data_IF_377765285929
#
_entry.id   IF_377765285929
#
_cell.length_a   1.000
_cell.length_b   1.000
_cell.length_c   1.000
_cell.angle_alpha   90.00
_cell.angle_beta   90.00
_cell.angle_gamma   90.00
#
_symmetry.space_group_name_H-M   'P 1'
#
loop_
_entity.id
_entity.type
_entity.pdbx_description
1 polymer ?
#
# COMPACT_ATOMS: atom_id res chain seq x y z
N UNK A 1 22.83 26.73 48.92
CA UNK A 1 21.81 25.71 49.55
C UNK A 1 22.60 24.24 50.18
N UNK A 2 22.08 24.16 51.23
CA UNK A 2 22.58 22.60 51.75
C UNK A 2 21.94 21.59 51.52
N UNK A 3 22.63 20.71 51.09
CA UNK A 3 21.81 19.30 50.87
C UNK A 3 21.13 18.46 52.21
N UNK A 4 19.48 18.65 51.68
CA UNK A 4 18.68 17.91 52.63
C UNK A 4 18.99 16.14 52.64
N UNK A 5 20.45 15.56 52.64
CA UNK A 5 20.75 14.41 52.21
C UNK A 5 21.24 13.56 53.78
N UNK A 6 20.94 14.22 54.80
CA UNK A 6 21.68 13.12 56.08
C UNK A 6 20.11 12.85 57.06
N UNK A 7 19.26 12.76 56.40
CA UNK A 7 18.05 12.74 57.64
C UNK A 7 17.12 10.89 57.38
N UNK A 8 18.25 10.15 56.78
CA UNK A 8 17.64 9.19 56.08
C UNK A 8 18.73 7.70 56.03
N UNK A 9 20.21 8.58 56.88
CA UNK A 9 21.39 7.38 57.13
C UNK A 9 20.84 6.74 58.72
N UNK A 10 20.86 5.39 58.35
CA UNK A 10 20.16 4.50 59.70
C UNK A 10 21.46 3.28 60.55
N UNK A 11 22.83 3.67 59.77
CA UNK A 11 24.09 3.10 60.10
C UNK A 11 24.31 1.92 59.60
N UNK A 12 23.51 1.65 58.46
CA UNK A 12 23.13 0.40 57.70
C UNK A 12 23.74 1.19 55.78
N UNK A 13 24.76 -0.08 55.39
CA UNK A 13 25.50 0.12 54.18
C UNK A 13 24.07 0.50 53.55
N UNK A 14 23.24 -0.37 53.60
CA UNK A 14 22.25 -0.48 52.62
C UNK A 14 21.37 0.99 52.38
N UNK A 15 21.42 1.60 53.34
CA UNK A 15 20.76 2.82 53.68
C UNK A 15 21.44 4.24 52.73
N UNK A 16 22.56 3.57 52.36
CA UNK A 16 23.37 4.27 51.02
C UNK A 16 23.29 4.07 50.10
N UNK A 17 23.02 2.97 49.91
CA UNK A 17 22.32 2.51 48.22
C UNK A 17 21.56 3.81 47.50
N UNK A 18 21.97 3.58 46.31
CA UNK A 18 21.75 4.59 45.85
C UNK A 18 19.99 4.23 45.20
N UNK A 19 19.15 4.71 45.40
CA UNK A 19 17.51 4.55 45.27
C UNK A 19 17.08 5.09 44.03
N UNK A 20 16.30 3.73 43.70
CA UNK A 20 15.43 4.35 42.60
C UNK A 20 15.04 5.92 42.01
N UNK A 21 16.13 6.51 41.07
CA UNK A 21 15.22 7.37 40.66
C UNK A 21 14.32 7.66 39.54
N UNK A 22 13.30 6.37 39.41
CA UNK A 22 12.27 5.96 38.26
C UNK A 22 10.68 7.07 39.44
N UNK A 23 10.19 7.31 38.60
CA UNK A 23 9.03 8.21 39.02
C UNK A 23 8.25 7.19 39.40
N UNK A 24 7.52 7.94 40.75
CA UNK A 24 6.38 6.74 41.81
C UNK A 24 4.95 6.70 40.50
N UNK A 25 5.00 7.76 40.02
CA UNK A 25 3.80 7.50 39.01
C UNK A 25 3.88 7.95 37.80
N UNK A 26 3.32 7.20 37.02
CA UNK A 26 3.18 6.73 35.38
C UNK A 26 3.18 8.49 34.88
N UNK A 27 4.15 8.63 33.66
CA UNK A 27 4.53 10.02 33.18
C UNK A 27 2.69 10.11 32.51
N UNK A 28 2.38 11.22 32.41
CA UNK A 28 1.28 12.00 32.08
C UNK A 28 0.99 10.94 30.58
N UNK A 29 1.58 11.05 29.41
CA UNK A 29 1.39 10.79 28.71
C UNK A 29 1.74 9.27 28.14
N UNK A 30 1.75 8.39 29.55
CA UNK A 30 2.01 7.25 29.18
C UNK A 30 0.50 6.74 28.93
N UNK A 31 0.76 5.03 27.72
CA UNK A 31 -0.81 4.42 27.82
C UNK A 31 -1.44 4.08 28.72
N UNK A 32 -2.66 4.49 28.97
CA UNK A 32 -3.88 3.75 29.26
C UNK A 32 -3.75 2.55 29.24
N UNK A 33 -4.61 2.13 30.34
CA UNK A 33 -4.58 0.60 30.29
C UNK A 33 -5.67 -0.01 29.16
N UNK A 34 -6.75 0.96 29.02
CA UNK A 34 -7.71 0.58 27.54
C UNK A 34 -6.65 0.85 26.04
N UNK A 35 -5.75 1.97 26.16
CA UNK A 35 -5.18 2.00 24.79
C UNK A 35 -4.33 0.54 24.71
N UNK A 36 -3.60 0.55 25.50
CA UNK A 36 -2.75 -0.95 25.45
C UNK A 36 -3.84 -2.22 25.39
N UNK A 37 -4.94 -2.38 25.92
CA UNK A 37 -5.66 -3.50 25.34
C UNK A 37 -6.38 -2.93 23.90
N UNK A 38 -6.72 -1.87 23.29
CA UNK A 38 -6.55 -1.89 22.10
C UNK A 38 -5.45 -2.62 21.37
N UNK A 39 -4.49 -1.82 21.53
CA UNK A 39 -2.99 -2.37 21.08
C UNK A 39 -2.72 -4.01 21.22
N UNK A 40 -3.11 -4.93 22.14
CA UNK A 40 -2.84 -5.90 22.25
C UNK A 40 -4.05 -6.87 21.53
N UNK A 41 -5.03 -6.60 21.60
CA UNK A 41 -6.37 -6.89 20.53
C UNK A 41 -6.29 -6.94 19.15
N UNK A 42 -5.75 -5.73 18.65
CA UNK A 42 -5.60 -5.44 17.31
C UNK A 42 -4.43 -6.51 17.37
N UNK A 43 -3.21 -6.61 17.58
CA UNK A 43 -1.82 -7.09 17.00
C UNK A 43 -2.83 -9.00 17.39
N UNK A 44 -3.67 -9.66 18.28
CA UNK A 44 -4.06 -11.03 18.46
C UNK A 44 -4.70 -11.23 16.95
N UNK A 45 -5.68 -10.32 16.57
CA UNK A 45 -6.54 -10.45 15.38
C UNK A 45 -5.81 -10.15 14.14
N UNK A 46 -4.35 -9.42 14.18
CA UNK A 46 -3.47 -9.60 12.84
C UNK A 46 -2.05 -9.60 13.25
N UNK A 47 -1.30 -10.83 13.97
CA UNK A 47 0.02 -10.84 14.39
C UNK A 47 0.96 -10.13 13.33
N UNK A 48 0.75 -10.04 12.27
CA UNK A 48 1.76 -9.69 10.92
C UNK A 48 1.13 -7.99 10.95
N UNK A 49 0.63 -7.31 11.62
CA UNK A 49 -0.11 -5.86 11.32
C UNK A 49 1.07 -4.85 11.74
N UNK A 50 1.48 -3.78 10.71
CA UNK A 50 2.00 -3.09 10.98
C UNK A 50 1.90 -2.19 12.23
N UNK A 51 2.98 -1.11 12.78
CA UNK A 51 2.83 -0.27 13.33
C UNK A 51 2.01 0.94 12.46
N UNK A 52 2.57 1.29 11.35
CA UNK A 52 1.69 2.25 11.01
C UNK A 52 0.28 1.86 10.84
N UNK A 53 -0.27 0.41 10.32
CA UNK A 53 -1.51 0.37 10.06
C UNK A 53 -2.22 0.26 11.05
N UNK A 54 -1.64 -0.17 12.45
CA UNK A 54 -2.30 -0.43 13.81
C UNK A 54 -2.66 1.20 14.41
N UNK A 55 -1.50 2.22 13.80
CA UNK A 55 -1.29 3.48 14.41
C UNK A 55 -3.11 3.99 13.49
N UNK A 56 -3.01 3.79 12.45
CA UNK A 56 -4.34 4.22 11.30
C UNK A 56 -5.36 3.95 11.73
N UNK A 57 -5.49 2.46 12.35
CA UNK A 57 -6.48 1.74 12.78
C UNK A 57 -6.97 2.33 14.44
N UNK A 58 -6.10 2.74 14.70
CA UNK A 58 -6.17 3.28 16.23
C UNK A 58 -6.80 4.25 16.09
N UNK A 59 -6.49 5.52 15.69
CA UNK A 59 -6.71 6.78 15.24
C UNK A 59 -8.23 6.85 14.66
N UNK A 60 -8.77 6.23 13.51
CA UNK A 60 -9.61 6.24 13.11
C UNK A 60 -10.96 5.63 13.57
N UNK A 61 -10.25 4.78 14.38
CA UNK A 61 -11.55 3.81 14.99
C UNK A 61 -11.60 4.20 16.54
N UNK A 62 -10.52 4.77 17.04
CA UNK A 62 -10.68 4.30 18.53
C UNK A 62 -10.26 6.08 18.88
N UNK A 63 -10.53 6.85 18.04
CA UNK A 63 -9.74 8.11 18.48
C UNK A 63 -8.20 8.70 19.23
N UNK A 64 -7.27 7.50 18.78
CA UNK A 64 -6.23 7.80 19.61
C UNK A 64 -5.12 8.83 18.73
N UNK A 65 -4.83 9.42 20.01
CA UNK A 65 -4.30 11.09 19.85
C UNK A 65 -2.77 10.92 19.69
N UNK A 66 -1.85 10.21 20.47
CA UNK A 66 -0.72 9.73 21.05
C UNK A 66 0.38 10.29 19.32
N UNK A 67 1.43 10.54 19.73
CA UNK A 67 2.69 10.25 18.69
C UNK A 67 2.69 8.85 18.14
N UNK A 68 2.74 8.57 16.37
CA UNK A 68 3.29 7.32 16.33
C UNK A 68 4.49 6.50 16.97
N UNK A 69 5.56 8.09 17.31
CA UNK A 69 6.86 6.93 17.98
C UNK A 69 6.14 6.15 19.36
N UNK A 70 5.46 6.57 20.07
CA UNK A 70 4.74 5.80 21.21
C UNK A 70 4.43 4.66 21.34
N UNK A 71 3.49 4.63 19.73
CA UNK A 71 3.10 3.00 19.61
C UNK A 71 4.36 2.47 19.57
N UNK A 72 5.27 2.65 18.31
CA UNK A 72 6.46 1.85 18.25
C UNK A 72 6.94 1.48 19.14
N UNK A 73 7.29 2.20 20.17
CA UNK A 73 8.16 1.87 22.02
C UNK A 73 7.15 0.81 22.78
N UNK A 74 5.63 0.76 22.47
CA UNK A 74 4.66 -0.23 22.91
C UNK A 74 4.62 -1.29 21.83
N UNK A 75 4.99 -1.36 21.19
CA UNK A 75 5.72 -2.36 19.88
C UNK A 75 6.47 -3.13 20.76
N UNK A 76 7.61 -2.43 20.57
CA UNK A 76 9.12 -2.70 21.04
C UNK A 76 9.11 -3.92 22.29
N UNK A 77 8.51 -2.35 23.44
CA UNK A 77 8.22 -3.69 24.96
C UNK A 77 7.52 -4.98 24.85
N UNK A 78 6.15 -4.89 24.23
CA UNK A 78 5.65 -6.04 23.96
C UNK A 78 5.90 -7.10 22.80
N UNK A 79 6.99 -7.20 22.71
CA UNK A 79 8.22 -8.43 20.94
C UNK A 79 6.89 -8.07 19.97
N UNK A 80 6.00 -7.35 20.21
CA UNK A 80 5.69 -7.40 18.49
C UNK A 80 6.12 -7.23 17.56
N UNK A 81 8.00 -6.92 17.75
CA UNK A 81 8.45 -6.68 16.03
C UNK A 81 9.95 -7.55 16.80
N UNK A 82 10.57 -8.14 15.96
CA UNK A 82 11.23 -8.65 15.77
C UNK A 82 12.68 -7.34 15.78
N UNK A 83 13.52 -7.43 16.28
CA UNK A 83 15.05 -6.35 15.62
C UNK A 83 15.60 -6.43 14.38
N UNK A 84 15.47 -5.65 13.69
CA UNK A 84 16.13 -6.21 11.79
C UNK A 84 17.33 -6.06 12.70
N UNK A 85 18.04 -6.91 11.92
CA UNK A 85 19.54 -7.19 11.60
C UNK A 85 20.32 -6.24 10.79
N UNK A 86 19.87 -5.66 9.70
CA UNK A 86 20.00 -5.37 8.29
C UNK A 86 20.57 -3.49 8.41
N UNK A 87 21.96 -3.26 9.04
CA UNK A 87 22.40 -1.91 8.57
C UNK A 87 22.79 -1.88 7.25
N UNK A 88 21.45 -1.22 6.42
CA UNK A 88 21.24 -1.13 5.26
C UNK A 88 21.69 0.53 5.15
N UNK A 89 22.49 1.40 4.20
CA UNK A 89 22.54 2.76 4.22
C UNK A 89 21.18 3.32 4.38
N UNK A 90 21.75 4.69 4.75
CA UNK A 90 20.08 5.50 4.92
C UNK A 90 19.67 5.87 3.38
N UNK A 91 18.32 5.48 3.02
CA UNK A 91 18.02 5.86 1.87
C UNK A 91 17.83 7.16 1.61
N UNK A 92 18.31 8.11 0.55
CA UNK A 92 17.68 9.43 0.39
C UNK A 92 16.88 9.23 -0.71
N UNK A 93 15.86 9.57 -0.61
CA UNK A 93 14.65 10.22 -1.55
C UNK A 93 15.18 11.13 -2.53
N UNK A 94 14.80 10.51 -4.01
CA UNK A 94 14.93 11.70 -4.78
C UNK A 94 13.46 12.43 -5.39
N UNK A 95 13.97 13.51 -5.24
CA UNK A 95 12.63 14.56 -5.35
C UNK A 95 12.03 13.97 -6.49
N UNK A 96 10.36 13.41 -6.31
CA UNK A 96 9.44 12.97 -7.11
C UNK A 96 7.89 14.07 -7.48
N UNK A 97 7.82 14.52 -8.37
CA UNK A 97 6.65 15.51 -8.11
C UNK A 97 5.22 14.98 -8.23
N UNK A 98 4.46 14.44 -6.68
CA UNK A 98 3.38 13.59 -7.13
C UNK A 98 2.08 14.13 -7.27
N UNK A 99 1.46 14.09 -8.56
CA UNK A 99 -0.07 14.42 -8.58
C UNK A 99 -0.61 14.60 -7.72
N UNK A 100 -1.49 16.18 -7.29
CA UNK A 100 -2.61 16.33 -6.62
C UNK A 100 -3.95 15.87 -6.92
N UNK A 101 -4.10 15.98 -8.05
CA UNK A 101 -5.51 15.76 -8.60
C UNK A 101 -5.67 14.26 -8.74
N UNK A 102 -7.06 13.47 -8.39
CA UNK A 102 -7.18 12.37 -9.51
C UNK A 102 -7.13 12.29 -11.19
N UNK A 103 -6.94 10.80 -11.59
CA UNK A 103 -6.86 10.23 -13.06
C UNK A 103 -5.69 11.42 -13.68
N UNK A 104 -5.01 12.50 -13.02
CA UNK A 104 -3.59 12.61 -13.52
C UNK A 104 -2.30 11.99 -14.07
N UNK A 105 -2.72 10.69 -13.20
CA UNK A 105 -1.40 10.39 -13.52
C UNK A 105 -1.93 8.84 -12.97
N UNK A 106 -1.61 7.38 -13.46
CA UNK A 106 -1.83 6.22 -12.70
C UNK A 106 0.16 5.60 -13.32
N UNK A 107 0.71 4.75 -12.16
CA UNK A 107 1.26 3.70 -12.44
C UNK A 107 0.93 2.72 -12.77
N UNK A 108 1.62 2.21 -14.04
CA UNK A 108 1.05 0.87 -13.81
C UNK A 108 1.89 -0.29 -13.94
N UNK A 109 2.18 -1.64 -13.87
CA UNK A 109 3.51 -2.33 -13.81
C UNK A 109 2.83 -4.03 -13.12
N UNK A 110 3.56 -4.88 -14.22
CA UNK A 110 3.45 -6.18 -13.73
C UNK A 110 4.14 -7.25 -13.68
N UNK A 111 3.65 -7.99 -12.47
CA UNK A 111 4.41 -8.91 -11.54
C UNK A 111 4.15 -10.29 -11.58
N UNK A 112 5.09 -11.38 -11.99
CA UNK A 112 4.71 -12.60 -11.64
C UNK A 112 4.43 -12.92 -10.25
N UNK A 113 3.05 -13.66 -10.42
CA UNK A 113 2.67 -14.46 -8.94
C UNK A 113 3.40 -15.68 -8.41
N UNK A 114 3.98 -15.77 -7.42
CA UNK A 114 5.44 -16.66 -6.95
C UNK A 114 4.36 -18.27 -7.08
N UNK A 115 5.10 -19.14 -7.83
CA UNK A 115 4.50 -20.66 -8.13
C UNK A 115 4.11 -20.98 -6.82
N UNK A 116 5.14 -20.95 -5.72
CA UNK A 116 4.71 -21.75 -4.14
C UNK A 116 3.25 -21.11 -4.02
N UNK A 117 2.29 -19.87 -4.65
CA UNK A 117 1.20 -19.98 -4.00
C UNK A 117 -0.03 -21.03 -4.73
N UNK A 118 0.27 -21.40 -6.16
CA UNK A 118 -0.61 -22.12 -7.10
C UNK A 118 -0.56 -23.58 -6.69
N UNK A 119 -1.44 -24.27 -6.00
CA UNK A 119 -1.79 -25.47 -5.48
C UNK A 119 -1.89 -26.79 -6.69
N UNK A 120 -2.48 -26.63 -7.72
CA UNK A 120 -2.71 -27.57 -8.44
C UNK A 120 -1.66 -28.25 -9.23
N UNK A 121 -1.35 -29.78 -9.79
CA UNK A 121 -0.68 -30.12 -9.91
C UNK A 121 -0.11 -29.97 -11.42
N UNK A 122 -0.39 -28.48 -12.00
CA UNK A 122 -0.01 -28.20 -13.70
C UNK A 122 0.83 -27.34 -13.25
N UNK A 123 1.81 -27.24 -14.08
CA UNK A 123 2.77 -26.19 -14.23
C UNK A 123 2.15 -24.83 -14.57
N UNK A 124 1.34 -24.04 -14.51
CA UNK A 124 1.13 -22.88 -14.55
C UNK A 124 0.86 -21.22 -14.11
N UNK A 125 1.17 -20.24 -14.59
CA UNK A 125 2.23 -19.21 -14.44
C UNK A 125 1.21 -17.73 -14.61
N UNK A 126 0.51 -17.29 -13.53
CA UNK A 126 0.25 -16.13 -13.32
C UNK A 126 0.65 -15.20 -13.15
N UNK A 127 0.30 -13.99 -13.89
CA UNK A 127 0.96 -12.58 -13.75
C UNK A 127 -0.65 -11.67 -12.80
N UNK A 128 0.24 -10.63 -11.99
CA UNK A 128 -0.85 -9.70 -11.66
C UNK A 128 -0.03 -8.08 -12.38
N UNK A 129 -1.57 -7.46 -12.58
CA UNK A 129 -1.48 -6.33 -13.32
C UNK A 129 -1.63 -5.17 -12.30
N UNK A 130 -1.32 -4.15 -11.99
CA UNK A 130 -1.92 -3.44 -11.06
C UNK A 130 -1.78 -1.81 -12.01
N UNK A 131 -2.60 -1.19 -11.54
CA UNK A 131 -2.40 0.19 -12.01
C UNK A 131 -3.11 1.56 -10.50
N UNK A 132 -2.43 2.16 -9.94
CA UNK A 132 -2.16 3.20 -9.27
C UNK A 132 -2.38 4.84 -9.47
N UNK A 133 -3.71 4.87 -8.61
CA UNK A 133 -3.52 6.58 -9.40
C UNK A 133 -2.49 7.06 -7.96
N UNK A 134 -2.17 8.07 -8.56
CA UNK A 134 -0.92 7.89 -7.43
C UNK A 134 -0.87 9.73 -6.50
N UNK A 135 -2.36 10.48 -6.70
CA UNK A 135 -2.80 11.12 -5.65
C UNK A 135 -2.74 10.64 -4.63
N UNK A 136 -4.45 9.73 -5.09
CA UNK A 136 -5.03 8.96 -3.86
C UNK A 136 -4.60 7.56 -3.03
N UNK A 137 -3.34 7.17 -4.19
CA UNK A 137 -2.62 5.93 -3.73
C UNK A 137 -3.71 4.56 -4.05
N UNK A 138 -5.24 5.18 -4.47
CA UNK A 138 -6.23 3.72 -4.77
C UNK A 138 -5.00 3.56 -5.53
N UNK A 139 -5.46 1.39 -5.43
CA UNK A 139 -5.28 0.95 -6.70
C UNK A 139 -6.09 0.15 -6.93
N UNK A 140 -5.94 -0.68 -8.34
CA UNK A 140 -6.83 -1.89 -8.65
C UNK A 140 -5.77 -2.62 -9.29
N UNK A 141 -5.93 -4.51 -9.06
CA UNK A 141 -5.41 -5.38 -9.40
C UNK A 141 -5.76 -6.47 -10.16
N UNK A 142 -5.29 -6.97 -10.93
CA UNK A 142 -5.79 -8.43 -11.41
C UNK A 142 -5.00 -9.40 -12.11
N UNK A 143 -5.44 -10.45 -12.05
CA UNK A 143 -4.41 -11.45 -12.66
C UNK A 143 -5.06 -12.31 -13.93
N UNK A 144 -3.90 -12.51 -14.41
CA UNK A 144 -3.78 -13.30 -15.82
C UNK A 144 -3.32 -14.36 -16.32
N UNK A 145 -3.26 -15.33 -16.60
CA UNK A 145 -2.60 -16.50 -17.47
C UNK A 145 -1.43 -16.02 -17.94
N UNK A 146 -1.32 -14.81 -19.00
CA UNK A 146 -0.02 -14.31 -19.79
C UNK A 146 0.02 -12.74 -19.81
N UNK A 147 1.61 -12.67 -19.40
CA UNK A 147 1.65 -11.16 -19.57
C UNK A 147 1.93 -10.67 -21.23
N UNK A 148 0.73 -10.46 -21.79
CA UNK A 148 0.68 -10.03 -23.05
C UNK A 148 0.11 -8.21 -23.33
N UNK A 149 0.25 -8.41 -24.21
CA UNK A 149 -0.23 -6.91 -25.09
C UNK A 149 -1.87 -6.86 -24.86
N UNK A 150 -2.16 -7.97 -24.82
CA UNK A 150 -3.71 -8.60 -25.12
C UNK A 150 -4.08 -8.05 -23.33
N UNK A 151 -3.75 -8.82 -22.83
CA UNK A 151 -4.10 -8.79 -21.38
C UNK A 151 -3.65 -7.33 -20.63
N UNK A 152 -2.67 -6.21 -21.24
CA UNK A 152 -2.55 -5.26 -20.56
C UNK A 152 -3.61 -4.39 -20.75
N UNK A 153 -4.55 -4.57 -22.45
CA UNK A 153 -5.57 -3.49 -22.99
C UNK A 153 -6.34 -4.19 -22.22
N UNK A 154 -6.90 -5.50 -22.16
CA UNK A 154 -8.19 -5.67 -21.08
C UNK A 154 -8.15 -4.87 -19.94
N UNK A 155 -6.44 -5.00 -19.10
CA UNK A 155 -6.48 -5.01 -18.20
C UNK A 155 -7.18 -3.21 -17.93
N UNK A 156 -6.46 -2.60 -18.46
CA UNK A 156 -6.64 -0.64 -18.86
C UNK A 156 -8.26 -0.47 -18.75
N UNK A 157 -9.38 -1.05 -19.43
CA UNK A 157 -10.32 -1.19 -19.35
C UNK A 157 -10.89 -1.51 -18.47
N UNK A 158 -10.81 -2.78 -17.96
CA UNK A 158 -10.94 -2.74 -16.50
C UNK A 158 -10.84 -1.71 -14.74
N UNK A 159 -9.60 -1.61 -15.39
CA UNK A 159 -9.04 -0.38 -13.97
C UNK A 159 -9.81 0.99 -14.60
N UNK A 160 -10.25 1.65 -15.73
CA UNK A 160 -10.88 2.60 -16.38
C UNK A 160 -12.38 2.25 -15.85
N UNK A 161 -12.92 1.01 -15.77
CA UNK A 161 -14.26 0.29 -14.72
C UNK A 161 -13.90 0.89 -13.31
N UNK A 162 -13.02 0.36 -12.92
CA UNK A 162 -13.24 0.05 -11.23
C UNK A 162 -12.68 1.71 -10.84
N UNK A 163 -11.87 2.32 -11.37
CA UNK A 163 -11.58 3.95 -10.71
C UNK A 163 -13.13 4.93 -11.52
N UNK A 164 -13.51 4.54 -12.40
CA UNK A 164 -14.79 5.27 -13.10
C UNK A 164 -14.41 6.97 -14.03
N UNK A 165 -13.12 6.89 -14.02
CA UNK A 165 -12.70 7.81 -14.45
C UNK A 165 -11.49 7.10 -15.59
N UNK A 166 -10.85 8.14 -16.39
CA UNK A 166 -9.86 8.03 -17.20
C UNK A 166 -8.67 8.80 -16.86
N UNK A 167 -7.51 8.52 -16.92
CA UNK A 167 -6.16 9.11 -16.53
C UNK A 167 -5.79 10.13 -17.59
N UNK A 168 -5.31 11.21 -17.47
CA UNK A 168 -4.71 12.06 -18.16
C UNK A 168 -3.04 11.25 -18.83
N UNK A 169 -1.95 10.59 -18.06
CA UNK A 169 -1.17 9.90 -18.13
C UNK A 169 -0.86 8.10 -17.70
N UNK A 170 -0.93 7.12 -18.09
CA UNK A 170 -0.53 5.89 -17.68
C UNK A 170 0.76 5.78 -17.80
N UNK A 171 1.56 5.40 -16.53
CA UNK A 171 3.26 5.23 -16.70
C UNK A 171 3.46 4.29 -16.64
N UNK A 172 4.40 3.22 -17.45
CA UNK A 172 4.83 2.32 -17.07
C UNK A 172 6.24 1.82 -17.30
N UNK A 173 6.97 0.38 -17.11
CA UNK A 173 8.24 0.19 -17.19
C UNK A 173 8.33 0.28 -18.79
N UNK A 174 9.35 -0.44 -19.41
CA UNK A 174 9.70 -0.66 -20.87
C UNK A 174 9.13 -2.21 -20.57
N UNK A 175 8.53 -2.61 -20.32
CA UNK A 175 8.01 -4.23 -20.68
C UNK A 175 7.44 -4.42 -21.56
N UNK A 176 7.79 -5.68 -22.83
CA UNK A 176 7.27 -6.20 -23.89
C UNK A 176 5.66 -6.10 -23.52
N UNK A 177 5.18 -6.25 -22.57
CA UNK A 177 3.67 -6.25 -22.35
C UNK A 177 3.01 -4.65 -22.43
N UNK A 178 3.98 -3.86 -22.55
CA UNK A 178 3.51 -2.24 -22.55
C UNK A 178 3.98 -2.05 -24.07
N UNK A 179 5.19 -2.20 -24.10
CA UNK A 179 5.75 -1.29 -25.67
C UNK A 179 6.51 -2.93 -26.70
N UNK A 180 7.02 -2.75 -28.02
CA UNK A 180 7.66 -3.18 -28.35
C UNK A 180 9.39 -2.89 -28.30
N UNK A 181 9.76 -4.40 -27.50
CA UNK A 181 11.58 -4.12 -27.27
C UNK A 181 12.51 -3.85 -28.82
N UNK A 182 12.25 -4.24 -29.95
CA UNK A 182 12.38 -3.88 -31.08
C UNK A 182 11.88 -2.65 -31.73
N UNK A 183 12.53 -1.91 -32.81
CA UNK A 183 12.37 -0.72 -33.36
C UNK A 183 11.53 -1.54 -34.76
N UNK A 184 10.47 -1.18 -34.25
CA UNK A 184 9.39 -1.20 -35.62
C UNK A 184 8.74 -0.08 -35.83
N UNK A 185 7.97 0.28 -37.49
CA UNK A 185 6.69 1.07 -37.16
C UNK A 185 5.40 0.88 -37.23
N UNK A 186 5.37 -0.16 -36.37
CA UNK A 186 4.02 -1.03 -35.58
C UNK A 186 3.67 -0.10 -34.17
N UNK A 187 2.24 0.08 -34.60
CA UNK A 187 1.68 1.01 -33.52
C UNK A 187 1.78 -0.32 -32.51
N UNK A 188 1.75 -0.29 -30.69
CA UNK A 188 2.10 -1.26 -29.87
C UNK A 188 0.61 -1.30 -29.39
N UNK A 189 -0.40 -2.40 -29.62
CA UNK A 189 -1.35 -2.41 -29.11
C UNK A 189 -1.92 -1.32 -28.01
N UNK A 190 -1.25 -1.37 -26.75
CA UNK A 190 -1.20 -0.53 -25.90
C UNK A 190 -1.60 0.93 -25.88
N UNK A 191 -0.25 1.77 -26.54
CA UNK A 191 -0.18 3.17 -27.34
C UNK A 191 -1.82 3.22 -28.45
N UNK A 192 -1.72 2.28 -29.25
CA UNK A 192 -2.96 2.01 -30.14
C UNK A 192 -4.48 2.81 -29.20
N UNK A 193 -4.83 1.58 -27.82
CA UNK A 193 -5.59 1.99 -26.96
C UNK A 193 -5.77 3.12 -26.58
N UNK A 194 -4.38 3.64 -26.01
CA UNK A 194 -4.29 5.31 -25.37
C UNK A 194 -4.51 6.47 -25.69
N UNK A 195 -4.63 6.06 -27.48
CA UNK A 195 -4.27 7.20 -28.15
C UNK A 195 -6.24 7.39 -28.53
N UNK A 196 -6.75 6.29 -28.82
CA UNK A 196 -8.32 5.91 -28.67
C UNK A 196 -8.45 6.59 -27.41
N UNK A 197 -8.51 6.43 -26.54
CA UNK A 197 -8.88 6.91 -25.15
C UNK A 197 -8.54 8.43 -24.95
N UNK A 198 -7.53 8.92 -25.23
CA UNK A 198 -6.76 10.56 -25.00
C UNK A 198 -5.87 10.25 -23.69
N UNK A 199 -5.90 9.36 -23.68
CA UNK A 199 -4.48 8.92 -22.31
C UNK A 199 -3.28 9.06 -23.19
N UNK A 200 -2.45 10.03 -22.65
CA UNK A 200 -0.94 9.73 -22.74
C UNK A 200 0.08 8.61 -21.90
N UNK A 201 0.62 7.40 -22.99
CA UNK A 201 1.12 6.64 -22.48
C UNK A 201 2.84 6.79 -22.53
N UNK A 202 3.25 7.01 -20.89
CA UNK A 202 4.63 7.82 -20.39
C UNK A 202 5.36 6.60 -20.10
N UNK A 203 6.68 6.27 -20.69
CA UNK A 203 7.45 4.96 -20.38
C UNK A 203 8.04 6.00 -18.96
N UNK A 204 9.08 5.07 -18.53
CA UNK A 204 9.83 5.22 -17.46
C UNK A 204 11.23 5.70 -18.54
N UNK A 205 12.15 6.41 -17.85
CA UNK A 205 12.95 6.62 -19.00
C UNK A 205 14.10 5.05 -18.54
N UNK A 206 14.92 4.75 -19.17
CA UNK A 206 15.57 3.43 -18.83
C UNK A 206 16.87 3.78 -17.60
N UNK A 207 16.78 2.81 -17.09
CA UNK A 207 17.57 3.40 -15.61
C UNK A 207 16.72 4.35 -14.35
N UNK A 208 15.78 4.64 -14.68
CA UNK A 208 15.10 5.51 -13.15
C UNK A 208 14.37 4.86 -12.68
N UNK A 209 14.10 3.67 -11.85
CA UNK A 209 13.66 2.79 -11.33
C UNK A 209 12.60 3.63 -10.52
N UNK A 210 13.07 4.36 -9.82
CA UNK A 210 12.12 5.44 -8.95
C UNK A 210 10.96 6.34 -9.17
N UNK A 211 11.06 6.39 -10.89
CA UNK A 211 10.03 6.98 -10.78
C UNK A 211 8.62 5.64 -10.91
N UNK A 212 8.20 4.71 -11.25
CA UNK A 212 8.04 3.51 -10.88
C UNK A 212 7.31 2.88 -9.18
N UNK A 213 8.57 3.40 -8.63
CA UNK A 213 8.65 3.22 -6.98
C UNK A 213 7.21 2.84 -6.21
N UNK A 214 6.01 3.49 -6.98
CA UNK A 214 4.96 3.43 -6.00
C UNK A 214 4.23 2.29 -6.22
N UNK A 215 4.12 1.71 -7.67
CA UNK A 215 3.68 0.64 -7.75
C UNK A 215 4.26 -0.14 -7.08
N UNK A 216 5.97 -0.08 -7.66
CA UNK A 216 7.04 -1.50 -6.84
C UNK A 216 7.01 -1.44 -5.42
N UNK A 217 6.53 -0.29 -4.89
CA UNK A 217 6.04 -0.46 -3.44
C UNK A 217 4.77 -0.85 -3.31
N UNK A 218 4.05 -1.13 -3.95
CA UNK A 218 2.41 -1.56 -3.57
C UNK A 218 2.74 -3.23 -3.75
N UNK A 219 3.82 -3.65 -4.78
CA UNK A 219 4.28 -5.20 -5.54
C UNK A 219 4.99 -5.61 -3.79
N UNK A 220 5.86 -4.88 -3.46
CA UNK A 220 6.90 -5.39 -2.04
C UNK A 220 5.49 -5.35 -1.01
N UNK A 221 4.72 -4.79 -0.44
CA UNK A 221 3.39 -5.08 0.15
C UNK A 221 2.63 -5.99 -0.21
N UNK A 222 2.15 -6.12 -1.75
CA UNK A 222 1.59 -7.39 -1.85
C UNK A 222 2.18 -8.92 -1.58
N UNK A 223 3.44 -8.65 -1.72
CA UNK A 223 4.22 -10.05 -1.10
C UNK A 223 4.21 -10.48 0.21
N UNK A 224 4.30 -9.24 0.77
CA UNK A 224 4.22 -9.85 2.37
C UNK A 224 3.19 -9.59 3.11
N UNK A 225 1.90 -8.85 2.58
CA UNK A 225 0.27 -9.03 3.17
C UNK A 225 -0.47 -10.10 2.49
N UNK A 226 -0.01 -10.69 1.78
CA UNK A 226 -0.55 -11.34 0.49
C UNK A 226 -0.49 -12.52 0.10
N UNK A 227 0.71 -12.66 -0.91
CA UNK A 227 1.28 -14.07 -1.40
C UNK A 227 2.24 -14.38 -0.11
N UNK A 228 2.64 -14.42 0.61
CA UNK A 228 3.14 -15.39 1.36
C UNK A 228 2.42 -16.10 2.30
N UNK A 229 0.95 -15.82 2.11
CA UNK A 229 -0.02 -16.71 3.11
C UNK A 229 -1.18 -17.21 1.97
N UNK A 230 -1.06 -16.43 0.72
CA UNK A 230 -1.34 -16.97 0.03
C UNK A 230 -1.45 -18.65 -0.98
N UNK A 231 -3.01 -19.55 -0.88
CA UNK A 231 -2.82 -20.28 -2.13
C UNK A 231 -3.95 -20.34 -2.56
N UNK A 232 -3.88 -20.73 -3.61
CA UNK A 232 -4.95 -20.57 -5.14
C UNK A 232 -5.03 -21.71 -6.06
N UNK A 233 -5.85 -22.59 -6.37
CA UNK A 233 -5.99 -23.83 -7.47
C UNK A 233 -6.64 -23.61 -8.52
N UNK A 234 -7.04 -22.19 -8.85
CA UNK A 234 -7.53 -21.40 -10.09
C UNK A 234 -7.44 -20.17 -10.65
N UNK A 235 -7.38 -19.59 -11.79
CA UNK A 235 -7.00 -17.83 -12.03
C UNK A 235 -8.68 -17.57 -11.33
N UNK A 236 -9.68 -17.86 -11.13
CA UNK A 236 -10.87 -17.61 -10.00
C UNK A 236 -10.89 -17.32 -9.05
N UNK A 237 -10.58 -17.93 -8.47
CA UNK A 237 -9.90 -18.66 -7.09
C UNK A 237 -8.98 -17.52 -6.72
N UNK A 238 -8.10 -17.28 -7.31
CA UNK A 238 -6.94 -16.09 -7.27
C UNK A 238 -7.36 -14.66 -7.22
N UNK A 239 -8.51 -14.55 -8.59
CA UNK A 239 -9.49 -13.51 -8.82
C UNK A 239 -10.11 -12.86 -7.22
N UNK A 240 -10.87 -14.00 -7.06
CA UNK A 240 -11.81 -13.47 -5.87
C UNK A 240 -10.87 -13.24 -4.27
N UNK A 241 -9.54 -13.85 -4.32
CA UNK A 241 -8.91 -13.79 -3.38
C UNK A 241 -8.52 -12.23 -3.51
N UNK A 242 -7.82 -12.02 -4.76
CA UNK A 242 -7.28 -10.90 -4.70
C UNK A 242 -8.51 -9.56 -4.64
N UNK A 243 -9.59 -9.93 -4.74
CA UNK A 243 -10.63 -8.72 -5.48
C UNK A 243 -10.64 -8.24 -3.58
N UNK A 244 -10.55 -9.40 -2.63
CA UNK A 244 -10.60 -9.08 -1.34
C UNK A 244 -9.76 -8.71 -0.83
N UNK A 245 -8.62 -9.23 -0.92
CA UNK A 245 -6.89 -8.42 -0.63
C UNK A 245 -7.07 -6.64 -1.26
N UNK A 246 -7.84 -6.41 -2.25
CA UNK A 246 -7.85 -5.18 -3.07
C UNK A 246 -8.79 -4.33 -1.98
N UNK A 247 -9.98 -4.88 -1.73
CA UNK A 247 -10.79 -3.99 -0.97
C UNK A 247 -10.35 -3.90 0.59
N UNK A 248 -9.05 -4.49 0.99
CA UNK A 248 -8.71 -4.42 2.57
C UNK A 248 -7.52 -3.69 1.99
N UNK A 249 -6.94 -3.59 1.32
CA UNK A 249 -5.58 -2.88 1.00
C UNK A 249 -5.86 -1.21 0.46
N UNK A 250 -6.98 -0.74 0.12
CA UNK A 250 -7.24 0.35 -0.25
C UNK A 250 -8.33 0.75 0.71
N UNK A 251 -8.18 0.47 1.82
CA UNK A 251 -8.86 1.13 3.16
C UNK A 251 -7.88 0.54 4.34
N UNK A 252 -6.29 0.38 4.52
CA UNK A 252 -4.99 0.90 5.29
C UNK A 252 -4.91 2.45 5.14
N UNK A 253 -5.15 2.69 6.72
CA UNK A 253 -4.44 4.07 6.59
C UNK A 253 -3.02 4.32 6.47
N UNK A 254 -2.66 4.94 5.75
CA UNK A 254 -1.10 5.45 5.71
C UNK A 254 -0.16 6.66 6.21
N UNK A 255 0.69 6.93 6.59
CA UNK A 255 1.15 8.46 7.30
C UNK A 255 1.33 8.97 5.34
N UNK A 256 1.68 8.65 4.38
CA UNK A 256 1.93 9.46 3.15
C UNK A 256 0.52 9.98 2.54
N UNK A 257 -0.89 9.54 3.40
CA UNK A 257 -2.02 9.91 3.29
C UNK A 257 -2.28 11.09 4.46
N UNK A 258 -1.53 11.50 5.39
CA UNK A 258 -2.15 12.05 6.64
C UNK A 258 -2.78 11.29 7.33
N UNK A 259 -2.86 9.88 7.48
CA UNK A 259 -3.71 8.77 7.93
C UNK A 259 -5.06 8.52 7.61
N UNK A 260 -4.90 9.18 6.14
CA UNK A 260 -6.44 8.29 5.27
C UNK A 260 -5.90 7.17 4.51
N UNK A 261 -6.76 6.45 4.19
CA UNK A 261 -6.87 5.27 3.63
C UNK A 261 -6.71 5.58 2.56
N UNK A 262 -6.25 4.71 1.17
CA UNK A 262 -6.51 5.16 -0.10
C UNK A 262 -8.42 5.58 -0.46
N UNK A 263 -8.68 4.60 -0.06
CA UNK A 263 -10.64 4.94 -0.05
C UNK A 263 -11.08 6.15 0.08
N UNK A 264 -10.55 6.49 1.70
CA UNK A 264 -10.73 7.65 1.51
C UNK A 264 -10.47 8.89 1.29
N UNK A 265 -9.13 8.96 1.09
CA UNK A 265 -8.07 10.25 0.12
C UNK A 265 -9.30 10.76 -1.36
N UNK A 266 -9.32 9.49 -1.69
CA UNK A 266 -10.67 9.65 -3.13
C UNK A 266 -11.29 10.50 -2.54
N UNK A 267 -12.22 9.80 -2.16
CA UNK A 267 -13.35 10.23 -1.30
C UNK A 267 -12.91 12.12 -1.19
N UNK A 268 -12.23 12.46 -0.32
CA UNK A 268 -11.66 13.96 -0.18
C UNK A 268 -11.84 14.27 -0.99
N UNK A 269 -10.69 14.17 -2.04
CA UNK A 269 -9.94 14.91 -3.37
C UNK A 269 -11.58 14.78 -4.05
N UNK A 270 -12.47 13.75 -4.50
CA UNK A 270 -13.61 14.47 -5.50
C UNK A 270 -14.66 14.55 -4.50
N UNK A 271 -14.57 15.16 -3.62
CA UNK A 271 -15.68 16.26 -2.70
C UNK A 271 -14.69 17.79 -3.12
N UNK A 272 -13.50 17.84 -2.68
CA UNK A 272 -12.92 18.73 -2.86
C UNK A 272 -12.73 19.41 -4.32
N UNK A 273 -12.75 18.95 -5.42
CA UNK A 273 -13.01 19.02 -6.61
C UNK A 273 -13.85 18.22 -7.83
N UNK A 274 -14.87 17.83 -7.59
CA UNK A 274 -16.50 16.98 -8.57
C UNK A 274 -15.18 16.79 -10.08
N UNK A 275 -15.02 15.69 -10.23
CA UNK A 275 -15.07 15.12 -11.88
C UNK A 275 -15.89 15.28 -12.30
N UNK A 276 -15.60 16.11 -13.60
CA UNK A 276 -16.47 15.94 -14.72
C UNK A 276 -17.23 14.77 -14.77
N UNK A 277 -18.32 14.08 -15.12
CA UNK A 277 -18.68 12.59 -15.47
C UNK A 277 -17.83 12.20 -16.10
N UNK A 278 -17.11 11.21 -16.23
CA UNK A 278 -16.11 10.55 -17.63
C UNK A 278 -17.33 10.64 -18.51
N UNK A 279 -16.85 11.21 -19.63
CA UNK A 279 -17.55 10.95 -20.76
C UNK A 279 -18.29 9.93 -20.79
N UNK A 280 -19.26 9.50 -21.65
CA UNK A 280 -19.69 7.95 -20.85
C UNK A 280 -18.84 7.33 -21.68
N UNK A 281 -18.22 5.98 -21.32
CA UNK A 281 -16.89 5.05 -21.12
C UNK A 281 -17.84 4.04 -22.73
N UNK A 282 -16.91 4.76 -23.73
CA UNK A 282 -17.49 4.31 -25.19
C UNK A 282 -17.97 2.90 -25.01
N UNK A 283 -19.33 2.88 -26.03
CA UNK A 283 -20.47 1.92 -25.64
C UNK A 283 -19.89 0.84 -25.69
N UNK A 284 -18.89 -0.16 -26.07
CA UNK A 284 -18.20 -1.26 -26.15
C UNK A 284 -17.58 -1.19 -24.72
N UNK A 285 -17.17 -0.56 -24.08
CA UNK A 285 -16.34 -0.69 -22.77
C UNK A 285 -17.37 -1.07 -21.56
N UNK A 286 -18.75 0.03 -22.04
CA UNK A 286 -19.86 -0.65 -20.73
C UNK A 286 -20.38 -2.08 -21.23
N UNK A 287 -20.71 -2.23 -22.32
CA UNK A 287 -21.15 -3.74 -22.84
C UNK A 287 -20.05 -4.85 -22.65
N UNK A 288 -18.75 -4.21 -22.44
CA UNK A 288 -17.50 -5.65 -22.24
C UNK A 288 -17.99 -5.90 -19.93
N UNK A 289 -18.56 -4.41 -19.23
CA UNK A 289 -18.34 -4.12 -18.30
C UNK A 289 -19.68 -5.16 -17.51
N UNK A 290 -20.67 -5.08 -18.54
CA UNK A 290 -21.79 -5.70 -18.22
C UNK A 290 -21.99 -7.41 -18.62
N UNK A 291 -21.43 -7.56 -19.74
CA UNK A 291 -20.83 -9.14 -20.09
C UNK A 291 -20.18 -9.57 -19.10
N UNK A 292 -19.28 -9.49 -18.17
CA UNK A 292 -18.14 -10.13 -17.23
C UNK A 292 -19.46 -10.27 -15.93
N UNK A 293 -20.34 -9.27 -15.78
CA UNK A 293 -21.25 -9.51 -14.49
C UNK A 293 -22.20 -10.94 -14.47
N UNK A 294 -22.12 -11.07 -15.77
CA UNK A 294 -23.05 -12.57 -15.67
C UNK A 294 -21.95 -13.68 -16.12
#
# INVERSE_FOLDING_TARGET
MQKKANSQYDGTPDSLADKSHRPLAPHPTAHTQQELTWIKNLHRRNPTISVGEMYGKLKTQKGYSRHPGTLFRVFQRLGFRKKASSSKPPYTPRHYDTPSNLGEKWQMDGKRVPAACYTADEDRHFFQYTALDEAARERFIYAYEEQSSYSTCDFIRRAIAHFGYLPKIIQTDNGAEFTHLAKTNRVHPMDALCHKLGIKHQRIRPRTPWHNGKVERSHRNDQERFYNTLKFYSLDDLQIQMKRYLFRSNNIPTKVLGWLSPSQKRKQLLADKPMSKPPALPTNIMAFINGVAS
#
